data_IF_331916961635
#
_entry.id   IF_331916961635
#
_cell.length_a   1.000
_cell.length_b   1.000
_cell.length_c   1.000
_cell.angle_alpha   90.00
_cell.angle_beta   90.00
_cell.angle_gamma   90.00
#
_symmetry.space_group_name_H-M   'P 1'
#
loop_
_entity.id
_entity.type
_entity.pdbx_description
1 polymer ?
#
# COMPACT_ATOMS: atom_id res chain seq x y z
N UNK A 1 5.59 -5.20 19.57
CA UNK A 1 5.79 -4.32 19.18
C UNK A 1 5.84 -3.81 18.02
N UNK A 2 4.96 -2.29 17.65
CA UNK A 2 4.90 -2.19 15.96
C UNK A 2 5.78 -1.18 15.83
N UNK A 3 6.29 -1.49 14.15
CA UNK A 3 7.11 -0.46 13.78
C UNK A 3 6.45 0.06 13.05
N UNK A 4 6.93 0.95 12.49
CA UNK A 4 6.03 2.31 11.81
C UNK A 4 6.83 2.61 10.63
N UNK A 5 6.64 2.73 9.27
CA UNK A 5 6.84 2.78 8.20
C UNK A 5 6.91 4.30 7.76
N UNK A 6 8.52 4.80 7.58
CA UNK A 6 8.96 5.69 6.73
C UNK A 6 8.64 6.23 5.61
N UNK A 7 7.73 7.29 5.26
CA UNK A 7 7.65 7.87 3.64
C UNK A 7 8.50 8.98 3.36
N UNK A 8 9.58 8.11 2.77
CA UNK A 8 10.70 9.72 3.29
C UNK A 8 11.06 10.19 1.39
N UNK A 9 10.51 9.52 0.57
CA UNK A 9 10.66 9.91 -1.09
C UNK A 9 9.79 9.87 -1.85
N UNK A 10 10.10 10.41 -2.96
CA UNK A 10 8.62 10.76 -3.89
C UNK A 10 9.28 9.95 -4.93
N UNK A 11 8.03 9.32 -5.43
CA UNK A 11 7.74 8.28 -6.49
C UNK A 11 8.22 8.78 -7.31
N UNK A 12 7.83 10.21 -7.94
CA UNK A 12 8.33 10.75 -8.97
C UNK A 12 9.65 11.22 -8.91
N UNK A 13 10.73 11.27 -7.86
CA UNK A 13 12.12 11.71 -7.58
C UNK A 13 13.10 11.04 -8.82
N UNK A 14 13.54 11.42 -9.87
CA UNK A 14 15.00 11.08 -10.16
C UNK A 14 15.87 10.75 -9.10
N UNK A 15 16.78 9.79 -8.99
CA UNK A 15 18.37 9.89 -7.72
C UNK A 15 18.34 8.57 -6.79
N UNK A 16 19.03 8.62 -5.97
CA UNK A 16 19.60 7.49 -5.18
C UNK A 16 18.12 6.97 -4.44
N UNK A 17 16.95 8.30 -3.96
CA UNK A 17 15.94 8.51 -3.46
C UNK A 17 14.41 7.45 -3.74
N UNK A 18 14.91 6.74 -5.17
CA UNK A 18 14.37 5.63 -5.65
C UNK A 18 14.75 5.07 -6.61
N UNK A 19 15.29 3.75 -5.92
CA UNK A 19 16.19 2.66 -6.98
C UNK A 19 15.85 2.03 -8.47
N UNK A 20 16.44 1.99 -9.07
CA UNK A 20 15.70 1.58 -10.49
C UNK A 20 15.42 0.03 -10.53
N UNK A 21 15.17 -0.88 -9.57
CA UNK A 21 14.33 -1.91 -9.34
C UNK A 21 13.06 -2.09 -9.11
N UNK A 22 12.70 -0.31 -8.14
CA UNK A 22 11.48 0.49 -7.84
C UNK A 22 10.64 0.47 -9.03
N UNK A 23 11.06 0.27 -10.17
CA UNK A 23 10.52 1.04 -11.34
C UNK A 23 10.45 -0.19 -12.57
N UNK A 24 10.11 -1.36 -12.48
CA UNK A 24 10.52 -1.95 -13.57
C UNK A 24 9.02 -1.91 -14.06
N UNK A 25 9.22 -2.59 -16.04
CA UNK A 25 8.07 -2.03 -16.34
C UNK A 25 6.60 -2.76 -15.48
N UNK A 26 6.78 -3.80 -15.05
CA UNK A 26 5.92 -4.70 -14.25
C UNK A 26 5.22 -4.11 -13.00
N UNK A 27 6.10 -3.08 -12.23
CA UNK A 27 5.66 -1.98 -11.34
C UNK A 27 4.98 -1.15 -11.88
N UNK A 28 5.59 -0.29 -13.48
CA UNK A 28 4.59 0.71 -13.65
C UNK A 28 3.41 0.04 -14.32
N UNK A 29 3.46 -0.91 -14.88
CA UNK A 29 2.12 -1.64 -15.37
C UNK A 29 0.94 -1.19 -14.20
N UNK A 30 1.04 -2.11 -13.49
CA UNK A 30 0.64 -1.83 -11.84
C UNK A 30 0.36 -0.54 -11.28
N UNK A 31 1.03 0.29 -11.73
CA UNK A 31 0.53 2.13 -11.35
C UNK A 31 0.07 2.29 -12.05
N UNK A 32 0.08 1.74 -13.37
CA UNK A 32 -1.01 2.39 -14.73
C UNK A 32 -2.28 2.01 -14.02
N UNK A 33 -2.11 0.90 -13.83
CA UNK A 33 -3.33 0.14 -12.93
C UNK A 33 -4.38 1.10 -11.78
N UNK A 34 -3.36 1.68 -11.55
CA UNK A 34 -3.93 2.67 -10.22
C UNK A 34 -4.58 3.77 -10.87
N UNK A 35 -4.20 4.52 -11.70
CA UNK A 35 -5.28 5.56 -12.70
C UNK A 35 -6.44 4.48 -13.71
N UNK A 36 -5.75 3.78 -14.09
CA UNK A 36 -7.01 3.25 -14.89
C UNK A 36 -8.52 2.81 -14.06
N UNK A 37 -8.10 1.73 -13.03
CA UNK A 37 -9.17 1.00 -12.66
C UNK A 37 -9.73 2.14 -11.32
N UNK A 38 -8.76 2.14 -10.37
CA UNK A 38 -9.11 3.48 -9.30
C UNK A 38 -9.24 4.86 -9.24
N UNK A 39 -9.57 5.36 -10.81
CA UNK A 39 -9.34 6.71 -11.12
C UNK A 39 -8.54 8.19 -10.62
N UNK A 40 -7.38 7.22 -9.86
CA UNK A 40 -6.44 8.57 -9.19
C UNK A 40 -5.42 9.32 -10.52
N UNK A 41 -5.38 10.34 -10.72
CA UNK A 41 -5.26 11.38 -11.14
C UNK A 41 -3.76 11.25 -11.29
N UNK A 42 -2.91 11.79 -12.29
CA UNK A 42 -1.75 12.07 -12.53
C UNK A 42 -0.82 12.90 -11.38
N UNK A 43 -1.17 13.90 -10.90
CA UNK A 43 -0.83 14.65 -9.60
C UNK A 43 -1.19 13.64 -8.48
N UNK A 44 -1.84 12.73 -8.43
CA UNK A 44 -2.01 11.95 -6.92
C UNK A 44 -0.57 11.15 -7.12
N UNK A 45 -0.37 10.61 -8.08
CA UNK A 45 1.21 9.38 -8.55
C UNK A 45 2.43 10.08 -8.56
N UNK A 46 2.22 11.34 -9.40
CA UNK A 46 3.53 12.29 -9.18
C UNK A 46 3.81 12.76 -7.45
N UNK A 47 2.52 13.11 -7.10
CA UNK A 47 3.25 13.80 -5.37
C UNK A 47 3.54 12.52 -4.65
N UNK A 48 3.24 11.02 -5.42
CA UNK A 48 3.18 9.97 -4.24
C UNK A 48 4.33 9.69 -3.42
N UNK A 49 4.22 9.50 -2.18
CA UNK A 49 5.45 8.89 -1.07
C UNK A 49 5.78 7.42 -1.38
N UNK A 50 6.93 7.03 -1.49
CA UNK A 50 7.35 5.61 -1.86
C UNK A 50 7.85 5.24 -0.17
N UNK A 51 7.69 4.05 0.22
CA UNK A 51 8.55 2.95 1.56
C UNK A 51 8.21 2.00 0.75
N UNK A 52 9.58 1.50 1.65
CA UNK A 52 10.09 -0.01 1.02
C UNK A 52 10.08 -0.72 2.06
N UNK A 53 9.42 -2.23 2.41
CA UNK A 53 9.61 -2.89 3.05
C UNK A 53 9.14 -4.51 2.82
N UNK A 54 9.59 -5.28 3.46
CA UNK A 54 9.19 -6.66 3.82
C UNK A 54 7.51 -7.09 4.53
N UNK A 55 6.48 -7.06 3.77
CA UNK A 55 5.23 -7.37 4.33
C UNK A 55 4.90 -8.78 4.31
N UNK A 56 5.75 -9.53 4.55
CA UNK A 56 5.87 -11.29 4.59
C UNK A 56 6.77 -11.60 3.40
N UNK A 57 6.95 -12.78 3.88
CA UNK A 57 8.12 -13.84 3.05
C UNK A 57 9.32 -13.46 3.59
N UNK A 58 10.27 -14.61 2.98
CA UNK A 58 11.92 -14.08 3.52
C UNK A 58 12.37 -12.82 3.05
N UNK A 59 13.24 -11.87 4.07
CA UNK A 59 13.93 -10.77 4.23
C UNK A 59 15.01 -11.03 2.69
N UNK A 60 15.35 -12.06 1.85
CA UNK A 60 16.13 -12.52 0.75
C UNK A 60 15.68 -12.07 -0.83
N UNK A 61 14.25 -11.43 -0.25
CA UNK A 61 13.17 -11.28 -1.73
C UNK A 61 13.72 -9.65 -1.59
N UNK A 62 13.16 -9.16 -2.84
CA UNK A 62 12.78 -8.12 -3.21
C UNK A 62 11.61 -7.10 -1.98
N UNK A 63 11.82 -5.97 -1.52
CA UNK A 63 11.19 -5.84 -0.81
C UNK A 63 9.71 -5.41 -1.29
N UNK A 64 8.27 -5.37 -0.33
CA UNK A 64 6.92 -5.17 -1.24
C UNK A 64 7.15 -3.12 -1.01
N UNK A 65 6.72 -2.48 -1.82
CA UNK A 65 6.53 -1.09 -2.36
C UNK A 65 5.15 -0.58 -1.55
N UNK A 66 5.32 0.42 -1.07
CA UNK A 66 3.99 0.76 -0.46
C UNK A 66 4.25 2.09 -0.96
N UNK A 67 2.84 2.93 -1.73
CA UNK A 67 2.63 4.22 -2.48
C UNK A 67 1.88 4.89 -1.09
N UNK A 68 2.09 5.90 -0.69
CA UNK A 68 1.15 6.94 -0.08
C UNK A 68 0.65 8.23 -0.86
N UNK A 69 -0.70 8.06 -1.37
CA UNK A 69 -1.33 8.49 -2.59
C UNK A 69 -1.46 10.10 -2.71
N UNK A 70 -0.61 10.95 -3.21
CA UNK A 70 -0.59 12.44 -2.78
C UNK A 70 -1.91 12.96 -2.77
N UNK A 71 -2.40 14.54 -1.74
CA UNK A 71 -3.85 14.71 -1.67
C UNK A 71 -5.05 13.56 -0.77
N UNK A 72 -4.63 12.17 -0.65
CA UNK A 72 -5.66 11.35 -1.28
C UNK A 72 -5.15 10.49 0.69
N UNK A 73 -6.20 10.12 1.58
CA UNK A 73 -5.67 9.51 2.53
C UNK A 73 -6.00 7.81 2.34
N UNK A 74 -5.13 7.77 0.99
CA UNK A 74 -4.91 6.36 0.67
C UNK A 74 -3.27 5.57 0.24
N UNK A 75 -3.36 4.07 0.51
CA UNK A 75 -2.11 3.68 0.06
C UNK A 75 -1.97 2.72 -0.72
N UNK A 76 -1.10 2.46 -1.63
CA UNK A 76 -1.65 1.25 -2.70
C UNK A 76 -0.23 0.29 -2.42
N UNK A 77 -0.72 -0.74 -2.28
CA UNK A 77 1.07 -2.06 -2.35
C UNK A 77 1.18 -2.55 -3.46
N UNK A 78 2.43 -2.78 -3.51
CA UNK A 78 3.03 -3.68 -4.98
C UNK A 78 3.72 -4.86 -4.28
N UNK A 79 3.28 -5.90 -4.27
CA UNK A 79 3.84 -7.07 -3.51
C UNK A 79 5.24 -7.98 -4.53
N UNK A 80 6.15 -8.05 -3.90
CA UNK A 80 7.25 -8.33 -4.75
C UNK A 80 7.42 -9.80 -3.99
N UNK A 81 7.58 -10.91 -4.93
CA UNK A 81 7.63 -12.19 -4.31
C UNK A 81 9.08 -12.62 -4.69
N UNK A 82 9.53 -13.61 -4.01
CA UNK A 82 11.07 -14.19 -4.18
C UNK A 82 11.51 -14.36 -5.73
N UNK A 83 10.84 -15.13 -6.47
CA UNK A 83 11.21 -15.21 -7.55
C UNK A 83 11.06 -14.15 -8.68
N UNK A 84 10.87 -12.59 -8.25
CA UNK A 84 10.77 -11.80 -9.21
C UNK A 84 9.15 -11.52 -9.09
N UNK A 85 8.28 -12.06 -8.92
CA UNK A 85 7.44 -11.70 -9.74
C UNK A 85 6.47 -10.37 -8.95
N UNK A 86 6.28 -9.64 -9.95
CA UNK A 86 5.37 -8.33 -9.34
C UNK A 86 3.86 -8.28 -9.17
N UNK A 87 3.42 -7.98 -8.51
CA UNK A 87 2.15 -8.44 -8.08
C UNK A 87 0.98 -6.77 -7.40
N UNK A 88 -0.35 -7.07 -7.97
CA UNK A 88 -1.16 -5.93 -6.74
C UNK A 88 -1.25 -6.62 -5.74
N UNK A 89 -0.63 -5.88 -4.49
CA UNK A 89 -0.69 -5.91 -3.41
C UNK A 89 -1.90 -5.78 -2.10
N UNK A 90 -3.02 -4.65 -2.97
CA UNK A 90 -3.70 -3.92 -2.22
C UNK A 90 -4.01 -3.06 -1.53
N UNK A 91 -4.38 -2.49 -1.02
CA UNK A 91 -4.66 -0.75 -0.76
C UNK A 91 -4.86 -0.49 0.73
N UNK A 92 -4.57 0.38 1.47
CA UNK A 92 -4.71 0.85 2.83
C UNK A 92 -5.62 2.09 2.61
N UNK A 93 -6.65 2.47 3.93
CA UNK A 93 -7.12 4.02 3.77
C UNK A 93 -6.93 4.26 5.19
N UNK A 94 -6.96 5.95 5.41
CA UNK A 94 -6.20 6.56 6.62
C UNK A 94 -4.89 7.42 6.67
N UNK A 95 -4.44 8.38 7.25
CA UNK A 95 -3.88 8.69 7.43
C UNK A 95 -2.26 8.18 8.22
N UNK A 96 -1.08 8.60 7.95
CA UNK A 96 0.02 8.00 9.11
C UNK A 96 -0.30 8.34 10.39
N UNK A 97 0.33 7.96 11.17
CA UNK A 97 1.29 6.68 10.59
C UNK A 97 0.98 5.51 10.24
N UNK A 98 1.60 4.73 9.29
CA UNK A 98 1.21 3.12 9.46
C UNK A 98 2.15 2.33 9.51
N UNK A 99 1.55 1.15 10.84
CA UNK A 99 2.64 0.44 11.40
C UNK A 99 2.23 -0.63 10.90
N UNK A 100 3.73 -1.63 11.40
CA UNK A 100 3.37 -3.18 10.95
C UNK A 100 3.15 -3.88 12.20
N UNK A 101 2.09 -4.37 12.08
CA UNK A 101 1.68 -5.31 13.76
C UNK A 101 2.32 -6.45 13.41
N UNK A 102 2.77 -7.05 15.09
CA UNK A 102 3.13 -8.76 15.00
C UNK A 102 2.61 -9.71 14.40
N UNK A 103 1.23 -9.39 14.65
CA UNK A 103 0.00 -10.23 14.06
C UNK A 103 0.40 -10.31 12.61
N UNK A 104 -0.42 -11.62 12.48
CA UNK A 104 -0.18 -11.53 10.87
C UNK A 104 -1.60 -12.43 10.50
N UNK A 105 -2.18 -12.43 9.54
CA UNK A 105 -3.54 -12.89 8.83
C UNK A 105 -2.99 -13.58 7.52
N UNK A 106 -3.08 -14.40 7.16
CA UNK A 106 -3.42 -15.41 6.04
C UNK A 106 -1.02 -15.54 5.54
N UNK A 107 -0.40 -15.45 6.46
CA UNK A 107 0.91 -15.63 6.69
C UNK A 107 1.43 -13.86 6.27
N UNK A 108 0.98 -13.00 6.37
CA UNK A 108 1.30 -11.83 6.21
C UNK A 108 0.88 -10.71 7.23
N UNK A 109 1.66 -9.52 8.06
CA UNK A 109 1.73 -8.65 8.95
C UNK A 109 0.39 -8.09 8.88
N UNK A 110 -0.23 -7.45 9.53
CA UNK A 110 -1.92 -6.82 9.50
C UNK A 110 -0.93 -5.42 9.66
N UNK A 111 -1.80 -4.55 8.82
CA UNK A 111 -1.34 -3.05 8.76
C UNK A 111 -2.27 -2.02 9.55
N UNK A 112 -1.77 -1.30 10.29
CA UNK A 112 -2.62 -0.21 10.68
C UNK A 112 -2.50 1.39 10.21
N UNK A 113 -3.38 1.83 10.41
CA UNK A 113 -3.09 3.44 10.22
C UNK A 113 -4.27 4.09 10.68
N UNK A 114 -4.19 5.13 10.80
CA UNK A 114 -5.03 6.16 11.59
C UNK A 114 -6.22 6.95 10.69
N UNK A 115 -7.36 7.06 11.65
CA UNK A 115 -8.60 7.80 10.70
C UNK A 115 -8.30 9.29 10.88
N UNK A 116 -8.86 9.97 10.19
CA UNK A 116 -8.89 11.60 10.44
C UNK A 116 -9.32 11.77 11.92
N UNK A 117 -10.18 11.18 12.74
CA UNK A 117 -10.70 11.41 13.69
C UNK A 117 -10.12 10.87 14.56
N UNK A 118 -8.80 10.03 14.97
CA UNK A 118 -7.63 9.38 15.47
C UNK A 118 -8.42 8.19 15.92
N UNK A 119 -8.97 7.31 15.31
CA UNK A 119 -9.35 5.64 15.90
C UNK A 119 -8.11 5.50 14.70
N UNK A 120 -8.18 4.15 15.09
CA UNK A 120 -7.43 2.96 13.97
C UNK A 120 -8.01 2.08 13.02
N UNK A 121 -7.44 2.38 11.65
CA UNK A 121 -7.95 1.41 10.77
C UNK A 121 -7.06 0.10 10.80
N UNK A 122 -7.63 -1.53 10.45
CA UNK A 122 -7.39 -2.26 10.85
C UNK A 122 -7.00 -2.86 8.88
N UNK A 123 -6.12 -2.90 8.41
CA UNK A 123 -6.16 -3.68 7.55
C UNK A 123 -5.16 -5.27 7.07
N UNK A 124 -6.11 -6.17 6.12
CA UNK A 124 -5.98 -7.29 6.40
C UNK A 124 -5.27 -8.33 5.42
N UNK A 125 -4.10 -9.05 5.04
CA UNK A 125 -4.69 -9.27 3.78
C UNK A 125 -5.16 -10.79 3.45
N UNK A 126 -5.67 -10.30 2.00
CA UNK A 126 -6.36 -11.16 1.53
C UNK A 126 -5.84 -11.75 0.13
N UNK A 127 -5.81 -13.49 0.32
CA UNK A 127 -5.17 -13.85 -0.88
C UNK A 127 -5.19 -13.65 -2.36
N UNK A 128 -6.77 -13.21 -2.36
CA UNK A 128 -7.28 -13.25 -3.66
C UNK A 128 -7.41 -11.68 -4.05
N UNK A 129 -7.23 -10.11 -3.39
CA UNK A 129 -7.31 -9.28 -3.50
C UNK A 129 -6.40 -8.02 -2.92
N UNK A 130 -5.27 -8.91 -2.03
CA UNK A 130 -4.10 -8.50 -1.47
C UNK A 130 -4.92 -7.78 -0.19
N UNK A 131 -4.13 -6.41 0.42
CA UNK A 131 -4.75 -5.70 1.68
C UNK A 131 -6.03 -4.92 1.29
N UNK A 132 -6.63 -4.68 2.50
CA UNK A 132 -7.74 -4.10 2.63
C UNK A 132 -8.27 -3.71 3.85
N UNK A 133 -8.52 -2.35 4.14
CA UNK A 133 -9.28 -2.90 5.74
C UNK A 133 -10.64 -3.44 5.47
N UNK A 134 -10.89 -3.77 6.95
CA UNK A 134 -11.44 -5.08 7.62
C UNK A 134 -12.94 -4.00 7.21
N UNK A 135 -13.73 -4.70 6.85
CA UNK A 135 -15.15 -4.13 6.48
C UNK A 135 -15.97 -3.61 8.30
N UNK A 136 -15.75 -4.33 9.23
CA UNK A 136 -15.80 -3.87 10.66
C UNK A 136 -15.19 -2.74 11.62
N UNK A 137 -14.30 -2.19 10.61
CA UNK A 137 -13.60 -0.88 11.11
C UNK A 137 -14.52 0.16 11.14
N UNK A 138 -14.37 0.56 12.03
CA UNK A 138 -15.25 1.70 12.82
C UNK A 138 -14.91 3.06 11.79
N UNK A 139 -15.65 3.98 11.40
CA UNK A 139 -15.28 4.97 10.13
C UNK A 139 -14.09 5.15 9.07
N UNK A 140 -14.78 4.36 8.41
CA UNK A 140 -14.38 3.49 7.07
C UNK A 140 -14.73 5.27 6.31
N UNK A 141 -13.96 5.79 5.29
CA UNK A 141 -14.20 6.69 4.41
C UNK A 141 -15.22 6.25 3.71
N UNK A 142 -16.38 7.13 3.58
CA UNK A 142 -17.39 6.56 1.94
C UNK A 142 -16.56 5.68 0.87
N UNK A 143 -15.47 6.73 0.13
CA UNK A 143 -14.82 5.86 -0.61
C UNK A 143 -14.11 4.74 -0.73
N UNK A 144 -13.05 4.34 0.38
CA UNK A 144 -13.32 3.07 1.56
C UNK A 144 -14.04 1.83 1.06
N UNK A 145 -15.51 2.57 1.41
CA UNK A 145 -16.43 1.56 1.61
C UNK A 145 -17.04 1.49 -0.11
N UNK A 146 -17.16 1.92 -0.82
CA UNK A 146 -17.16 2.17 -2.07
C UNK A 146 -15.99 0.76 -2.76
N UNK A 147 -15.34 1.01 -2.41
CA UNK A 147 -14.16 0.29 -3.16
C UNK A 147 -14.32 -1.38 -2.65
N UNK A 148 -14.46 -1.35 -1.31
CA UNK A 148 -14.57 -2.81 -0.72
C UNK A 148 -16.31 -3.24 -1.41
N UNK A 149 -17.03 -2.43 -1.97
CA UNK A 149 -18.07 -3.54 -2.55
C UNK A 149 -18.14 -3.71 -3.99
N UNK A 150 -16.98 -3.18 -4.92
CA UNK A 150 -17.06 -3.51 -6.15
C UNK A 150 -15.48 -4.05 -5.96
N UNK A 151 -15.04 -5.30 -5.64
CA UNK A 151 -14.23 -6.02 -5.28
C UNK A 151 -13.33 -6.15 -6.79
N UNK A 152 -12.04 -6.14 -6.87
CA UNK A 152 -11.12 -6.14 -7.93
C UNK A 152 -11.06 -7.45 -8.43
#
# INVERSE_FOLDING_TARGET
MNEYLAFERRFSGFGPAVRPEERTQEILDIVDGFMHRWGYSAGNLIGAELTAGHLGGSPEGAPDLIFRMAALDYFEIVIRSRNGTVSYGGWLTGTLPVSVSSEQVNGRPVLLTTCREGGRIRHEFDPLAGYRPVADAVNLPLHAVRRLSDPA
#
